data_IF_115139111997
#
_entry.id   IF_115139111997
#
_cell.length_a   1.000
_cell.length_b   1.000
_cell.length_c   1.000
_cell.angle_alpha   90.00
_cell.angle_beta   90.00
_cell.angle_gamma   90.00
#
_symmetry.space_group_name_H-M   'P 1'
#
loop_
_entity.id
_entity.type
_entity.pdbx_description
1 polymer ?
#
# COMPACT_ATOMS: atom_id res chain seq x y z
N UNK A 1 0.02 29.73 -3.19
CA UNK A 1 0.56 28.97 -4.47
C UNK A 1 1.62 28.86 -4.57
N UNK A 2 2.65 30.39 -4.36
CA UNK A 2 4.18 30.29 -4.47
C UNK A 2 4.98 29.46 -3.84
N UNK A 3 4.88 28.85 -2.38
CA UNK A 3 5.66 27.67 -1.39
C UNK A 3 5.66 26.48 -2.48
N UNK A 4 4.31 26.19 -2.64
CA UNK A 4 4.08 24.78 -3.24
C UNK A 4 4.91 24.42 -4.92
N UNK A 5 5.04 25.49 -5.73
CA UNK A 5 5.43 26.07 -7.00
C UNK A 5 7.06 25.43 -6.71
N UNK A 6 7.55 26.00 -5.58
CA UNK A 6 9.12 26.10 -5.33
C UNK A 6 9.17 24.95 -5.39
N UNK A 7 8.42 24.08 -3.94
CA UNK A 7 8.87 22.97 -3.72
C UNK A 7 8.65 21.93 -4.47
N UNK A 8 7.87 21.90 -5.12
CA UNK A 8 7.37 21.25 -6.51
C UNK A 8 8.66 21.33 -7.46
N UNK A 9 8.90 22.27 -7.86
CA UNK A 9 10.18 22.41 -8.86
C UNK A 9 11.25 21.51 -8.53
N UNK A 10 11.77 22.30 -7.21
CA UNK A 10 12.97 22.01 -6.26
C UNK A 10 13.08 20.34 -6.82
N UNK A 11 11.84 19.88 -5.76
CA UNK A 11 11.79 18.05 -5.68
C UNK A 11 11.89 17.21 -7.30
N UNK A 12 10.98 17.70 -8.62
CA UNK A 12 10.82 17.45 -9.43
C UNK A 12 12.12 18.31 -10.50
N UNK A 13 13.13 18.75 -10.34
CA UNK A 13 13.79 19.38 -10.93
C UNK A 13 12.96 20.28 -12.12
N UNK A 14 12.22 20.95 -12.05
CA UNK A 14 11.70 21.67 -12.71
C UNK A 14 11.57 23.30 -12.74
N UNK A 15 11.52 24.01 -13.87
CA UNK A 15 11.43 25.35 -13.79
C UNK A 15 9.83 25.97 -12.91
N UNK A 16 10.24 26.85 -12.20
CA UNK A 16 8.78 27.68 -11.61
C UNK A 16 8.11 27.92 -12.31
N UNK A 17 7.91 28.47 -13.29
CA UNK A 17 7.09 28.79 -14.34
C UNK A 17 6.55 27.91 -14.58
N UNK A 18 6.91 26.34 -14.97
CA UNK A 18 6.09 25.59 -15.51
C UNK A 18 5.29 25.04 -14.87
N UNK A 19 5.83 24.69 -13.04
CA UNK A 19 5.23 24.03 -12.49
C UNK A 19 3.70 25.02 -12.35
N UNK A 20 3.77 26.25 -12.13
CA UNK A 20 2.66 26.91 -11.79
C UNK A 20 1.64 27.16 -13.02
N UNK A 21 1.95 27.19 -14.03
CA UNK A 21 1.12 26.93 -15.20
C UNK A 21 0.55 25.78 -15.05
N UNK A 22 1.41 24.62 -15.17
CA UNK A 22 0.61 23.34 -14.54
C UNK A 22 -0.20 23.04 -13.79
N UNK A 23 -0.20 24.25 -13.16
CA UNK A 23 -1.15 23.91 -11.46
C UNK A 23 -2.20 24.38 -12.16
N UNK A 24 -2.18 25.42 -12.35
CA UNK A 24 -3.46 26.35 -13.23
C UNK A 24 -4.52 25.93 -13.88
N UNK A 25 -3.34 25.00 -15.05
CA UNK A 25 -4.38 24.06 -15.68
C UNK A 25 -4.81 22.66 -14.82
N UNK A 26 -4.29 22.57 -13.97
CA UNK A 26 -5.11 21.42 -13.15
C UNK A 26 -6.25 22.12 -12.38
N UNK A 27 -6.38 23.22 -11.83
CA UNK A 27 -7.39 23.67 -10.82
C UNK A 27 -8.38 24.40 -12.00
N UNK A 28 -8.05 24.50 -13.36
CA UNK A 28 -9.12 24.75 -14.19
C UNK A 28 -9.64 23.48 -14.48
N UNK A 29 -9.31 22.36 -14.04
CA UNK A 29 -10.16 20.95 -14.50
C UNK A 29 -10.00 20.31 -15.43
N UNK A 30 -8.23 20.87 -16.01
CA UNK A 30 -8.11 20.26 -17.06
C UNK A 30 -7.48 18.84 -16.82
N UNK A 31 -7.59 17.53 -17.74
CA UNK A 31 -7.50 16.42 -17.31
C UNK A 31 -5.69 16.03 -17.77
N UNK A 32 -4.81 15.16 -17.05
CA UNK A 32 -3.82 15.08 -17.49
C UNK A 32 -3.50 14.90 -19.17
N UNK A 33 -4.34 14.24 -19.76
CA UNK A 33 -4.04 13.97 -21.32
C UNK A 33 -3.94 15.14 -21.89
N UNK A 34 -5.07 15.88 -21.31
CA UNK A 34 -5.33 16.99 -22.28
C UNK A 34 -4.26 18.22 -22.30
N UNK A 35 -3.96 18.55 -21.00
CA UNK A 35 -2.61 19.00 -20.92
C UNK A 35 -1.31 18.58 -21.64
N UNK A 36 -1.11 17.22 -21.51
CA UNK A 36 -0.08 16.50 -22.01
C UNK A 36 0.11 17.06 -23.57
N UNK A 37 -1.16 16.70 -24.07
CA UNK A 37 -1.42 16.81 -25.47
C UNK A 37 -1.63 18.46 -26.23
N UNK A 38 -2.54 19.24 -25.67
CA UNK A 38 -2.62 20.22 -25.97
C UNK A 38 -2.57 21.82 -25.83
N UNK A 39 -1.06 21.42 -24.06
CA UNK A 39 -1.00 22.94 -23.45
C UNK A 39 0.68 22.34 -23.22
N UNK A 40 0.87 21.79 -24.23
CA UNK A 40 2.95 21.43 -24.15
C UNK A 40 3.62 22.66 -23.95
N UNK A 41 2.85 23.92 -25.12
CA UNK A 41 3.74 25.45 -25.24
C UNK A 41 3.39 25.98 -23.67
N UNK A 42 2.25 26.02 -22.72
CA UNK A 42 2.28 26.73 -21.70
C UNK A 42 3.26 25.51 -20.24
N UNK A 43 3.09 24.34 -20.60
CA UNK A 43 3.62 23.56 -19.18
C UNK A 43 5.59 23.59 -19.86
N UNK A 44 5.73 23.90 -21.09
CA UNK A 44 7.28 24.14 -21.47
C UNK A 44 7.35 22.62 -22.10
N UNK A 45 6.88 21.99 -22.07
CA UNK A 45 6.95 20.42 -22.58
C UNK A 45 7.29 19.24 -21.61
N UNK A 46 6.25 19.79 -20.88
CA UNK A 46 6.19 18.32 -20.13
C UNK A 46 5.52 17.52 -20.01
N UNK A 47 6.20 15.98 -19.90
CA UNK A 47 5.45 14.62 -20.39
C UNK A 47 4.47 14.29 -19.59
N UNK A 48 3.81 13.34 -19.87
CA UNK A 48 2.25 12.64 -19.23
C UNK A 48 3.24 12.01 -18.09
N UNK A 49 4.33 11.62 -17.55
CA UNK A 49 4.62 11.23 -16.35
C UNK A 49 5.39 12.40 -14.91
N UNK A 50 6.27 12.96 -15.50
CA UNK A 50 6.46 14.36 -14.70
C UNK A 50 4.80 15.20 -14.90
N UNK A 51 3.78 15.16 -15.24
CA UNK A 51 2.85 15.75 -15.05
C UNK A 51 1.90 14.61 -14.47
N UNK A 52 1.65 14.10 -13.69
CA UNK A 52 1.65 13.03 -13.25
C UNK A 52 2.48 12.81 -11.75
N UNK A 53 3.56 13.25 -11.62
CA UNK A 53 4.52 13.05 -10.57
C UNK A 53 3.95 14.45 -9.86
N UNK A 54 3.97 15.41 -10.63
CA UNK A 54 3.29 17.05 -10.13
C UNK A 54 1.87 17.01 -9.39
N UNK A 55 1.05 16.40 -10.24
CA UNK A 55 -0.57 16.08 -9.57
C UNK A 55 -0.69 15.62 -8.34
N UNK A 56 0.44 14.01 -8.16
CA UNK A 56 0.28 13.86 -7.11
C UNK A 56 1.11 14.12 -5.95
N UNK A 57 2.18 15.30 -6.11
CA UNK A 57 2.67 16.14 -5.23
C UNK A 57 1.84 17.18 -4.86
N UNK A 58 1.32 18.09 -5.59
CA UNK A 58 0.49 18.84 -5.53
C UNK A 58 -0.73 18.52 -4.50
N UNK A 59 -1.29 17.51 -4.69
CA UNK A 59 -2.23 16.84 -3.74
C UNK A 59 -1.67 16.94 -2.07
N UNK A 60 -0.82 15.62 -2.27
CA UNK A 60 -0.27 15.61 -1.11
C UNK A 60 0.14 16.91 -0.25
N UNK A 61 0.99 17.65 -0.89
CA UNK A 61 1.10 19.12 -0.09
C UNK A 61 -0.14 20.01 0.05
N UNK A 62 -1.27 19.89 -1.06
CA UNK A 62 -2.54 20.75 -0.15
C UNK A 62 -3.35 19.96 1.05
N UNK A 63 -3.09 19.02 1.08
CA UNK A 63 -3.55 17.85 2.32
C UNK A 63 -2.97 18.29 3.11
N UNK A 64 -1.75 18.44 3.35
CA UNK A 64 -0.77 18.96 4.20
C UNK A 64 -1.16 20.08 4.87
N UNK A 65 -1.44 20.97 3.56
CA UNK A 65 -1.59 22.05 4.49
C UNK A 65 -3.11 22.42 4.84
N UNK A 66 -3.82 21.77 3.94
CA UNK A 66 -5.65 21.43 5.03
C UNK A 66 -5.40 21.06 6.15
N UNK A 67 -4.83 19.97 6.17
CA UNK A 67 -4.17 19.82 8.18
C UNK A 67 -3.84 20.80 8.74
N UNK A 68 -2.74 21.62 8.68
CA UNK A 68 -2.04 22.54 9.40
C UNK A 68 -2.68 23.44 9.49
N UNK A 69 -3.64 23.78 8.70
CA UNK A 69 -5.00 24.96 9.14
C UNK A 69 -5.92 23.90 10.19
N UNK A 70 -5.94 22.92 10.11
CA UNK A 70 -6.99 22.49 11.22
C UNK A 70 -6.28 22.33 12.69
N UNK A 71 -5.03 21.95 12.51
CA UNK A 71 -4.39 21.94 13.29
C UNK A 71 -4.00 23.17 14.57
N UNK A 72 -3.57 24.42 13.41
CA UNK A 72 -2.77 25.68 14.27
C UNK A 72 -4.74 26.42 14.45
N UNK A 73 -5.90 26.16 13.64
CA UNK A 73 -7.28 26.09 14.58
C UNK A 73 -7.59 25.70 16.21
N UNK A 74 -7.39 24.36 16.32
CA UNK A 74 -7.48 23.50 17.26
C UNK A 74 -6.56 24.09 18.14
N UNK A 75 -5.12 24.65 17.86
CA UNK A 75 -4.60 25.00 19.36
C UNK A 75 -4.71 26.15 19.24
N UNK A 76 -5.03 27.33 18.83
CA UNK A 76 -5.60 29.00 18.92
C UNK A 76 -6.78 28.47 20.07
N UNK A 77 -8.08 27.66 19.41
CA UNK A 77 -9.23 27.45 20.17
C UNK A 77 -8.89 27.02 21.61
N UNK A 78 -7.74 26.79 22.02
CA UNK A 78 -6.84 26.23 23.31
C UNK A 78 -6.50 27.48 23.71
N UNK A 79 -6.08 28.49 23.25
CA UNK A 79 -5.07 29.92 23.55
C UNK A 79 -3.86 28.90 23.68
N UNK A 80 -3.21 28.17 23.20
CA UNK A 80 -1.93 27.43 23.75
C UNK A 80 -0.99 27.46 22.30
N UNK A 81 -1.27 28.53 21.53
CA UNK A 81 -0.68 28.68 20.23
C UNK A 81 0.06 30.02 20.36
N UNK A 82 1.98 29.79 20.75
CA UNK A 82 2.74 30.82 20.76
C UNK A 82 3.46 31.02 19.26
N UNK A 83 3.80 32.20 19.38
CA UNK A 83 4.76 32.92 18.08
C UNK A 83 5.25 31.27 17.71
N UNK A 84 6.40 30.97 18.65
CA UNK A 84 7.67 29.80 18.09
C UNK A 84 6.54 28.55 18.01
N UNK A 85 5.26 27.82 18.04
CA UNK A 85 4.64 27.19 18.06
C UNK A 85 4.34 27.29 16.97
N UNK A 86 3.74 28.19 16.63
CA UNK A 86 3.03 28.45 14.95
C UNK A 86 4.46 28.61 14.00
N UNK A 87 5.70 29.26 14.37
CA UNK A 87 6.53 29.01 13.33
C UNK A 87 6.56 27.58 13.05
N UNK A 88 6.91 27.02 13.74
CA UNK A 88 7.06 25.40 14.07
C UNK A 88 5.82 24.44 12.95
N UNK A 89 4.55 24.93 13.36
CA UNK A 89 3.44 24.00 12.66
C UNK A 89 3.80 24.65 11.19
N UNK A 90 4.52 25.94 10.81
CA UNK A 90 4.54 26.76 9.65
C UNK A 90 5.13 25.60 8.65
N UNK A 91 6.61 25.34 9.40
CA UNK A 91 7.70 24.87 8.76
C UNK A 91 7.48 23.24 8.86
N UNK A 92 6.22 22.75 9.23
CA UNK A 92 6.68 21.21 9.33
C UNK A 92 6.21 20.75 7.69
N UNK A 93 7.32 20.05 7.52
CA UNK A 93 7.05 19.57 5.83
C UNK A 93 6.48 18.10 5.66
N UNK A 94 6.17 17.47 6.59
CA UNK A 94 5.40 16.28 6.65
C UNK A 94 4.47 15.93 7.58
N UNK A 95 3.38 15.67 7.14
CA UNK A 95 2.38 15.33 7.79
C UNK A 95 2.66 14.70 9.72
N UNK A 96 3.67 13.70 9.29
CA UNK A 96 4.39 13.00 10.72
C UNK A 96 5.17 13.81 11.70
N UNK A 97 5.58 14.67 10.95
CA UNK A 97 5.99 16.25 11.81
C UNK A 97 5.11 17.04 12.69
N UNK A 98 4.02 17.54 11.62
CA UNK A 98 2.68 18.12 12.05
C UNK A 98 2.11 17.74 13.04
N UNK A 99 1.82 16.08 13.21
CA UNK A 99 0.96 15.70 13.75
C UNK A 99 1.66 15.20 15.31
N UNK A 100 3.06 15.69 15.07
CA UNK A 100 4.00 15.40 16.55
C UNK A 100 3.76 16.52 17.08
N UNK A 101 3.72 17.58 16.36
CA UNK A 101 3.31 19.21 17.20
C UNK A 101 2.08 19.15 17.80
N UNK A 102 1.53 19.02 17.14
CA UNK A 102 -0.23 18.71 17.74
C UNK A 102 -0.53 17.84 18.54
N UNK A 103 0.47 16.96 18.82
CA UNK A 103 0.20 16.02 19.78
C UNK A 103 -0.26 16.44 20.92
N UNK A 104 0.87 17.28 21.74
CA UNK A 104 0.34 17.49 23.24
C UNK A 104 -1.07 18.00 23.39
N UNK A 105 -1.49 18.62 22.81
CA UNK A 105 -2.88 19.56 22.06
C UNK A 105 -4.36 18.49 21.97
N UNK A 106 -3.97 17.75 21.63
CA UNK A 106 -4.65 16.38 21.25
C UNK A 106 -5.49 16.38 22.22
N UNK A 107 -7.25 16.33 22.40
CA UNK A 107 -8.28 15.93 23.39
C UNK A 107 -7.72 14.13 23.54
N UNK A 108 -7.32 13.94 24.75
CA UNK A 108 -6.80 12.44 25.10
C UNK A 108 -8.38 11.72 25.61
N UNK A 109 -8.28 10.47 25.80
CA UNK A 109 -9.51 9.57 26.32
C UNK A 109 -8.06 9.53 27.84
N UNK A 110 -9.56 9.24 28.94
CA UNK A 110 -8.53 9.41 30.01
C UNK A 110 -7.29 8.50 30.48
N UNK A 111 -6.36 9.15 30.44
CA UNK A 111 -4.97 8.26 30.65
C UNK A 111 -4.33 8.15 32.18
N UNK A 112 -3.41 7.79 32.70
CA UNK A 112 -2.91 7.81 33.83
C UNK A 112 -2.44 9.22 33.93
N UNK A 113 -1.68 9.88 33.45
CA UNK A 113 -1.51 11.19 33.38
C UNK A 113 -2.56 12.12 33.83
N UNK A 114 -3.76 12.28 32.88
CA UNK A 114 -5.12 12.85 32.67
C UNK A 114 -5.32 12.56 34.43
N UNK A 115 -5.68 11.36 34.76
CA UNK A 115 -5.89 10.92 36.53
C UNK A 115 -4.96 11.51 37.03
N UNK A 116 -4.00 11.44 36.95
CA UNK A 116 -2.80 11.66 38.40
C UNK A 116 -2.92 13.46 38.14
N UNK A 117 -3.27 14.18 36.56
CA UNK A 117 -3.31 15.75 37.11
C UNK A 117 -4.71 15.90 37.18
N UNK A 118 -5.99 15.14 37.40
CA UNK A 118 -6.74 15.15 38.40
C UNK A 118 -6.86 15.05 39.87
N UNK A 119 -5.76 14.97 40.05
CA UNK A 119 -5.01 14.01 41.36
C UNK A 119 -4.42 15.45 41.45
N UNK A 120 -3.96 16.82 41.18
CA UNK A 120 -3.20 17.53 41.75
C UNK A 120 -1.30 17.34 41.37
N UNK A 121 -1.06 16.20 40.83
CA UNK A 121 0.47 16.06 40.56
C UNK A 121 1.06 16.55 39.31
N UNK A 122 0.47 17.22 38.97
CA UNK A 122 1.36 17.71 38.03
C UNK A 122 2.11 18.77 38.92
N UNK A 123 2.38 19.47 39.58
CA UNK A 123 3.63 20.15 39.63
C UNK A 123 4.83 18.91 40.35
N UNK A 124 4.21 18.01 41.06
CA UNK A 124 5.52 16.96 41.41
C UNK A 124 6.08 16.71 39.97
N UNK A 125 4.71 16.58 39.02
CA UNK A 125 5.86 16.02 37.83
C UNK A 125 6.86 17.17 37.15
N UNK A 126 6.44 18.32 37.08
CA UNK A 126 6.97 19.71 36.98
C UNK A 126 8.79 19.51 37.96
N UNK A 127 8.26 19.38 38.83
CA UNK A 127 9.85 19.06 39.70
C UNK A 127 10.74 17.92 39.15
N UNK A 128 10.06 16.96 38.70
CA UNK A 128 10.85 15.79 38.16
C UNK A 128 11.55 16.60 36.82
N UNK A 129 11.10 17.21 36.13
CA UNK A 129 11.32 17.74 34.92
C UNK A 129 12.52 18.35 35.11
N UNK A 130 12.31 19.05 35.93
CA UNK A 130 13.27 20.73 36.25
C UNK A 130 14.39 19.98 37.10
N UNK A 131 14.22 19.03 37.71
CA UNK A 131 15.17 18.23 38.24
C UNK A 131 16.59 19.73 39.48
N UNK A 132 15.84 20.39 39.66
CA UNK A 132 16.22 21.12 41.01
C UNK A 132 17.15 20.76 41.54
N UNK A 133 18.58 21.51 42.54
CA UNK A 133 19.23 20.73 42.96
C UNK A 133 18.88 21.01 44.62
N UNK A 134 18.14 20.12 45.79
CA UNK A 134 18.06 20.20 46.84
C UNK A 134 18.41 19.51 48.06
N UNK A 135 18.64 19.43 49.16
CA UNK A 135 18.69 18.50 50.16
C UNK A 135 17.52 17.94 50.69
N UNK A 136 16.27 18.47 50.07
CA UNK A 136 14.84 17.64 50.31
C UNK A 136 15.34 15.72 49.93
N UNK A 137 14.64 15.62 50.76
CA UNK A 137 14.63 14.02 50.16
C UNK A 137 13.12 13.89 49.23
N UNK A 138 12.98 12.29 48.80
CA UNK A 138 11.97 12.64 48.17
C UNK A 138 10.14 12.52 48.69
N UNK A 139 10.59 12.16 50.17
CA UNK A 139 9.65 11.96 50.99
C UNK A 139 9.26 13.67 51.44
N UNK A 140 10.03 14.33 51.30
CA UNK A 140 9.89 15.65 51.94
C UNK A 140 9.07 16.30 50.80
N UNK A 141 9.90 16.03 49.14
CA UNK A 141 9.43 16.45 48.27
C UNK A 141 7.83 16.45 47.88
N UNK A 142 7.98 15.01 48.09
CA UNK A 142 6.26 14.82 47.65
C UNK A 142 5.16 14.64 48.58
N UNK A 143 5.27 15.26 49.94
CA UNK A 143 4.43 15.19 51.10
C UNK A 143 3.17 16.61 50.87
N UNK A 144 3.63 17.69 49.71
CA UNK A 144 2.81 18.43 49.60
C UNK A 144 1.67 18.11 49.01
N UNK A 145 1.91 17.12 48.05
CA UNK A 145 1.12 16.43 47.56
C UNK A 145 0.70 15.19 47.77
N UNK A 146 0.05 14.94 49.20
CA UNK A 146 -0.44 13.83 49.78
C UNK A 146 -2.10 13.83 49.92
N UNK A 147 -3.43 13.54 49.46
CA UNK A 147 -4.66 13.52 49.56
C UNK A 147 -5.09 12.73 50.19
N UNK A 148 -6.24 12.50 49.90
CA UNK A 148 -7.44 11.48 50.48
C UNK A 148 -7.41 10.21 49.22
N UNK A 149 -6.70 10.91 47.99
CA UNK A 149 -6.79 10.65 46.77
C UNK A 149 -5.40 9.46 46.44
N UNK A 150 -4.35 10.15 47.59
CA UNK A 150 -2.75 9.85 47.26
C UNK A 150 -2.41 9.55 48.31
N UNK A 151 -2.41 8.00 49.23
CA UNK A 151 -2.31 8.11 50.14
C UNK A 151 -1.05 7.71 50.69
N UNK A 152 0.05 7.78 49.93
CA UNK A 152 1.50 7.39 49.98
C UNK A 152 2.43 8.26 49.24
N UNK A 153 3.42 8.80 49.27
CA UNK A 153 4.50 9.03 48.59
C UNK A 153 4.94 7.82 47.30
N UNK A 154 4.90 6.95 47.78
CA UNK A 154 4.89 6.36 46.38
C UNK A 154 4.06 6.62 45.27
N UNK A 155 2.63 6.37 45.70
CA UNK A 155 1.62 7.03 44.73
C UNK A 155 1.85 8.63 44.28
N UNK A 156 2.34 9.47 44.91
CA UNK A 156 2.32 10.52 44.68
C UNK A 156 3.77 10.64 43.19
N UNK A 157 4.73 10.01 43.69
CA UNK A 157 5.73 9.79 42.81
C UNK A 157 5.15 9.07 41.61
N UNK A 158 4.32 7.80 41.83
CA UNK A 158 4.45 7.38 40.20
C UNK A 158 3.20 7.70 39.56
N UNK A 159 2.30 8.90 40.18
CA UNK A 159 1.07 9.63 39.25
C UNK A 159 2.02 10.66 38.76
N UNK A 160 3.28 11.12 39.46
CA UNK A 160 3.82 12.29 38.71
C UNK A 160 4.70 11.52 37.67
N UNK A 161 5.22 10.27 38.00
CA UNK A 161 5.86 9.68 36.83
C UNK A 161 4.79 9.40 35.55
N UNK A 162 3.66 9.08 36.19
CA UNK A 162 2.89 8.70 34.35
C UNK A 162 2.45 10.08 33.72
N UNK A 163 2.65 11.39 34.33
CA UNK A 163 2.63 12.70 33.65
C UNK A 163 3.82 13.11 33.03
N UNK A 164 4.83 12.55 33.33
CA UNK A 164 6.62 12.81 33.18
C UNK A 164 6.55 11.77 31.75
N UNK A 165 5.78 10.33 31.74
CA UNK A 165 6.26 9.48 30.90
C UNK A 165 5.62 10.04 29.79
N UNK A 166 4.20 10.50 29.73
CA UNK A 166 3.67 10.89 28.99
C UNK A 166 3.91 11.95 28.00
N UNK A 167 4.48 13.41 28.69
CA UNK A 167 5.20 14.68 28.27
C UNK A 167 6.64 14.23 27.62
N UNK A 168 7.12 13.04 28.12
CA UNK A 168 8.48 12.87 27.34
C UNK A 168 8.33 11.81 25.91
N UNK A 169 6.86 11.26 26.07
CA UNK A 169 6.62 10.01 24.45
C UNK A 169 6.00 11.28 23.97
N UNK A 170 5.27 12.72 24.02
CA UNK A 170 4.41 13.25 23.12
C UNK A 170 5.64 14.41 22.93
N UNK A 171 6.85 14.26 23.24
CA UNK A 171 7.96 15.44 22.92
C UNK A 171 7.79 15.11 21.37
N UNK A 172 7.55 16.34 20.95
CA UNK A 172 7.95 16.19 19.14
C UNK A 172 9.31 15.99 18.66
N UNK A 173 10.50 15.97 18.99
CA UNK A 173 12.17 15.88 18.53
C UNK A 173 12.49 14.67 19.44
N UNK A 174 11.82 14.25 20.28
CA UNK A 174 12.47 12.52 20.52
C UNK A 174 11.84 11.63 20.10
N UNK A 175 10.28 11.55 20.02
CA UNK A 175 9.71 11.28 18.93
C UNK A 175 10.44 10.74 17.91
N UNK A 176 10.65 12.12 17.22
CA UNK A 176 10.76 12.36 15.23
C UNK A 176 12.95 11.30 15.66
N UNK A 177 14.08 12.03 16.70
CA UNK A 177 14.82 11.05 16.62
C UNK A 177 14.76 9.31 16.65
N UNK A 178 13.68 8.85 17.27
CA UNK A 178 13.14 7.49 18.12
C UNK A 178 12.84 6.95 16.46
N UNK A 179 12.07 7.88 16.09
CA UNK A 179 11.77 7.26 14.52
C UNK A 179 12.78 7.06 13.66
N UNK A 180 13.59 7.97 13.58
CA UNK A 180 14.60 7.89 12.91
C UNK A 180 15.32 6.76 12.72
N UNK A 181 15.78 6.62 14.09
CA UNK A 181 17.02 5.45 14.81
C UNK A 181 15.75 4.22 14.29
N UNK A 182 14.56 4.00 14.87
CA UNK A 182 13.72 2.81 14.30
C UNK A 182 13.97 2.71 12.30
N UNK A 183 13.99 3.84 11.86
CA UNK A 183 13.92 3.13 10.26
C UNK A 183 15.81 2.70 9.89
N UNK A 184 16.74 3.58 10.51
CA UNK A 184 17.86 3.09 10.52
C UNK A 184 18.83 1.69 11.00
N UNK A 185 18.29 1.38 12.25
CA UNK A 185 19.05 0.64 12.89
C UNK A 185 17.60 -0.10 13.45
N UNK A 186 16.21 0.24 13.74
CA UNK A 186 15.58 -1.08 13.99
C UNK A 186 15.19 -2.36 13.19
N UNK A 187 15.12 -3.23 13.98
CA UNK A 187 15.10 -4.49 13.55
C UNK A 187 13.68 -5.40 13.31
N UNK A 188 13.08 -5.45 12.35
CA UNK A 188 11.85 -6.37 12.17
C UNK A 188 11.92 -7.41 12.32
N UNK A 189 11.15 -8.16 13.49
CA UNK A 189 10.78 -9.65 13.72
C UNK A 189 10.24 -10.32 13.88
N UNK A 190 9.48 -11.10 13.02
CA UNK A 190 8.41 -12.56 12.62
C UNK A 190 8.89 -13.71 13.62
N UNK A 191 7.62 -14.00 14.19
CA UNK A 191 7.51 -15.41 14.75
C UNK A 191 6.32 -15.96 14.12
N UNK A 192 6.47 -17.47 13.94
CA UNK A 192 4.92 -18.25 13.64
C UNK A 192 4.33 -17.99 14.99
N UNK A 193 2.79 -18.10 15.02
CA UNK A 193 2.34 -17.98 16.25
C UNK A 193 1.81 -19.98 16.19
N UNK A 194 2.44 -20.13 17.53
CA UNK A 194 1.95 -21.79 17.79
C UNK A 194 1.12 -22.30 17.06
N UNK A 195 -0.06 -22.16 17.17
CA UNK A 195 -1.23 -22.69 17.08
C UNK A 195 -2.21 -21.97 15.55
N UNK A 196 -1.25 -21.43 14.71
CA UNK A 196 -1.79 -20.87 13.18
C UNK A 196 -1.73 -22.08 12.52
N UNK A 197 -2.79 -22.31 11.67
CA UNK A 197 -2.65 -23.16 10.33
C UNK A 197 -1.81 -22.51 9.15
N UNK A 198 -1.18 -23.50 8.68
CA UNK A 198 -0.65 -22.93 7.49
C UNK A 198 0.08 -24.34 7.15
N UNK A 199 -1.05 -25.18 6.09
CA UNK A 199 -0.62 -26.14 5.85
C UNK A 199 0.18 -26.35 4.32
N UNK A 200 0.01 -25.57 3.71
CA UNK A 200 1.18 -25.16 2.69
C UNK A 200 2.34 -24.92 2.60
N UNK A 201 2.40 -24.64 4.34
CA UNK A 201 4.02 -23.78 4.37
C UNK A 201 3.98 -22.83 3.80
N UNK A 202 3.18 -21.73 3.50
CA UNK A 202 3.77 -20.02 2.92
C UNK A 202 4.36 -19.21 3.15
N UNK A 203 4.64 -19.21 4.31
CA UNK A 203 4.81 -18.14 4.95
C UNK A 203 6.09 -18.81 6.10
N UNK A 204 6.88 -20.64 5.04
CA UNK A 204 7.96 -20.88 5.88
C UNK A 204 9.27 -20.16 6.09
N UNK A 205 9.41 -19.19 5.07
CA UNK A 205 10.83 -17.99 5.29
C UNK A 205 10.59 -16.90 5.98
N UNK A 206 9.18 -16.99 6.88
CA UNK A 206 8.57 -15.69 7.82
C UNK A 206 8.76 -16.17 9.35
N UNK A 207 8.70 -17.83 9.42
CA UNK A 207 8.57 -18.36 10.33
C UNK A 207 9.30 -17.98 11.93
N UNK A 208 10.65 -17.84 11.73
CA UNK A 208 11.83 -17.19 12.60
C UNK A 208 12.46 -16.31 11.49
N UNK A 209 12.04 -14.74 11.15
CA UNK A 209 12.66 -13.57 10.64
C UNK A 209 12.99 -12.57 11.23
N UNK A 210 14.26 -12.15 11.10
CA UNK A 210 15.11 -11.09 11.41
C UNK A 210 16.19 -10.45 10.62
N UNK A 211 15.15 -9.09 10.19
CA UNK A 211 15.87 -8.37 9.30
C UNK A 211 15.67 -6.47 9.40
N UNK A 212 17.19 -6.24 9.66
CA UNK A 212 17.44 -4.59 9.97
C UNK A 212 15.75 -3.91 8.66
N UNK A 213 15.40 -2.94 9.47
CA UNK A 213 14.22 -2.26 9.16
C UNK A 213 14.63 -1.54 7.45
N UNK A 214 15.91 -0.75 7.30
CA UNK A 214 16.33 -0.44 6.07
C UNK A 214 16.77 -1.44 4.92
N UNK A 215 16.90 -2.90 5.15
CA UNK A 215 17.32 -3.80 4.34
C UNK A 215 15.90 -4.39 3.94
N UNK A 216 14.71 -4.19 4.11
CA UNK A 216 13.62 -5.31 4.11
C UNK A 216 12.88 -4.67 2.47
N UNK A 217 12.71 -5.75 1.91
CA UNK A 217 12.24 -5.68 0.59
C UNK A 217 10.74 -5.14 0.44
N UNK A 218 9.76 -4.49 -0.40
CA UNK A 218 8.98 -4.32 -0.62
C UNK A 218 7.70 -5.81 -0.85
N UNK A 219 8.39 -6.65 -1.48
CA UNK A 219 7.94 -8.30 -1.13
C UNK A 219 7.56 -8.47 -0.01
N UNK A 220 8.61 -8.29 0.87
CA UNK A 220 8.96 -9.34 2.03
C UNK A 220 7.49 -8.33 3.29
N UNK A 221 7.48 -7.30 3.10
CA UNK A 221 6.67 -6.28 3.90
C UNK A 221 5.45 -7.18 3.71
N UNK A 222 5.07 -7.32 2.35
CA UNK A 222 3.92 -7.69 2.10
C UNK A 222 3.53 -8.97 2.30
N UNK A 223 4.38 -9.65 2.10
CA UNK A 223 4.42 -11.31 2.77
C UNK A 223 4.04 -11.12 4.02
N UNK A 224 5.15 -10.48 4.74
CA UNK A 224 4.61 -10.26 6.54
C UNK A 224 3.46 -9.77 6.96
N UNK A 225 2.77 -8.73 6.36
CA UNK A 225 1.67 -8.13 6.91
C UNK A 225 0.52 -9.00 6.14
N UNK A 226 0.30 -9.88 4.99
CA UNK A 226 -0.29 -10.67 5.04
C UNK A 226 -0.35 -12.32 5.95
N UNK A 227 0.75 -12.63 5.99
CA UNK A 227 0.98 -13.83 7.35
C UNK A 227 0.45 -13.08 9.03
N UNK A 228 0.60 -11.91 9.09
CA UNK A 228 0.24 -11.66 10.37
C UNK A 228 -1.53 -11.23 10.38
N UNK A 229 -2.11 -10.86 9.08
CA UNK A 229 -3.62 -10.48 9.13
C UNK A 229 -4.54 -11.88 8.57
N UNK A 230 -3.43 -12.96 8.30
CA UNK A 230 -3.93 -13.92 8.42
C UNK A 230 -4.33 -14.85 9.39
N UNK A 231 -3.16 -14.19 10.24
CA UNK A 231 -3.03 -14.80 12.26
C UNK A 231 -1.92 -16.08 12.01
N UNK A 232 -1.08 -15.67 10.99
CA UNK A 232 0.28 -17.00 10.87
C UNK A 232 1.30 -16.66 11.49
N UNK A 233 1.56 -15.72 11.25
CA UNK A 233 2.68 -14.50 11.77
C UNK A 233 2.37 -13.82 13.08
N UNK A 234 3.53 -13.75 14.10
CA UNK A 234 2.95 -12.30 14.86
C UNK A 234 4.63 -11.26 14.33
N UNK A 235 4.22 -9.80 13.50
CA UNK A 235 5.57 -9.14 13.48
C UNK A 235 5.36 -8.03 14.70
N UNK A 236 6.58 -8.08 15.04
CA UNK A 236 7.13 -6.81 15.38
C UNK A 236 8.09 -5.33 14.64
N UNK A 237 8.64 -4.40 15.34
CA UNK A 237 9.42 -3.61 15.51
C UNK A 237 10.30 -3.75 16.49
N UNK A 238 11.75 -3.94 16.37
CA UNK A 238 12.10 -3.68 17.46
C UNK A 238 13.39 -2.73 17.56
N UNK A 239 13.38 -1.24 18.50
CA UNK A 239 14.44 -0.09 18.30
C UNK A 239 15.33 -0.53 19.48
N UNK A 240 16.71 -0.59 19.61
CA UNK A 240 17.77 -0.70 20.47
C UNK A 240 17.57 0.11 21.50
N UNK A 241 17.87 -0.07 22.42
CA UNK A 241 17.87 0.17 23.75
C UNK A 241 18.60 1.51 23.71
N UNK A 242 20.05 1.55 23.50
CA UNK A 242 20.73 2.78 23.62
C UNK A 242 20.56 3.82 22.31
N UNK A 243 19.55 3.54 21.52
CA UNK A 243 18.98 4.18 20.80
C UNK A 243 17.69 4.87 21.25
N UNK A 244 17.10 4.21 21.26
CA UNK A 244 15.89 5.50 22.30
C UNK A 244 16.17 5.81 23.39
N UNK A 245 16.95 5.45 24.54
CA UNK A 245 17.31 5.76 25.54
C UNK A 245 18.65 7.26 25.04
N UNK A 246 19.17 7.13 23.85
CA UNK A 246 20.24 8.36 24.00
C UNK A 246 19.09 9.85 23.03
N UNK A 247 18.01 9.38 22.44
CA UNK A 247 16.88 10.14 22.17
C UNK A 247 16.43 11.42 23.16
N UNK A 248 15.97 10.26 24.47
CA UNK A 248 15.04 10.88 25.30
C UNK A 248 16.31 11.69 25.83
N UNK A 249 17.29 10.83 26.31
CA UNK A 249 18.53 11.69 27.03
C UNK A 249 18.90 12.93 26.51
N UNK A 250 18.83 13.01 25.09
CA UNK A 250 18.88 14.43 24.58
C UNK A 250 18.51 15.55 24.65
N UNK A 251 17.17 15.64 25.12
CA UNK A 251 15.84 16.58 25.71
C UNK A 251 15.42 16.46 27.83
N UNK A 252 16.05 15.00 27.64
CA UNK A 252 15.51 15.13 29.29
C UNK A 252 16.83 14.28 30.11
N UNK A 253 17.66 14.92 29.88
CA UNK A 253 18.96 14.49 31.07
C UNK A 253 18.77 14.10 32.16
N UNK A 254 18.87 13.24 32.65
CA UNK A 254 18.93 12.85 34.49
C UNK A 254 20.12 13.65 34.88
N UNK A 255 20.10 14.48 36.22
CA UNK A 255 20.97 15.46 36.86
C UNK A 255 21.00 14.60 38.34
N UNK A 256 22.43 13.57 38.18
CA UNK A 256 22.49 13.40 38.75
C UNK A 256 22.52 13.94 40.74
N UNK A 257 22.72 15.13 40.71
CA UNK A 257 22.97 16.15 41.94
C UNK A 257 21.36 15.95 42.18
N UNK A 258 20.37 15.51 41.54
CA UNK A 258 19.08 15.67 42.23
C UNK A 258 18.65 14.98 42.62
N UNK A 259 17.75 14.81 43.88
CA UNK A 259 16.79 13.33 44.73
C UNK A 259 16.33 13.01 43.64
N UNK A 260 15.50 14.10 42.34
CA UNK A 260 14.75 13.59 41.44
C UNK A 260 15.25 12.97 40.57
N UNK A 261 16.34 12.53 40.35
CA UNK A 261 17.43 12.20 38.91
C UNK A 261 17.02 10.75 38.38
N UNK A 262 16.36 9.60 39.86
CA UNK A 262 16.17 8.38 39.41
C UNK A 262 14.53 8.10 39.12
N UNK A 263 13.62 9.06 39.69
CA UNK A 263 12.61 9.61 39.50
C UNK A 263 11.98 9.36 38.14
N UNK A 264 12.72 10.43 37.16
CA UNK A 264 12.92 10.99 35.75
C UNK A 264 13.54 9.46 34.81
N UNK A 265 14.67 8.61 35.44
CA UNK A 265 14.55 7.64 34.79
C UNK A 265 14.32 6.63 34.98
N UNK A 266 13.09 6.48 35.67
CA UNK A 266 11.77 5.08 35.90
C UNK A 266 10.79 5.68 34.75
N UNK A 267 10.52 6.97 34.53
CA UNK A 267 9.56 7.47 33.87
C UNK A 267 9.82 7.64 33.08
N UNK A 268 11.28 8.03 32.20
CA UNK A 268 11.63 7.89 30.77
C UNK A 268 11.76 6.10 30.37
N UNK A 269 12.20 5.05 31.26
CA UNK A 269 12.14 3.51 31.15
C UNK A 269 10.30 3.39 30.66
N UNK A 270 9.83 3.58 31.42
CA UNK A 270 7.86 3.49 31.17
C UNK A 270 7.14 4.77 29.92
N UNK A 271 8.09 5.47 29.93
CA UNK A 271 7.79 6.45 28.24
C UNK A 271 8.37 5.93 27.22
N UNK A 272 9.38 4.92 27.38
CA UNK A 272 9.80 3.80 26.25
C UNK A 272 8.88 3.16 25.65
N UNK A 273 8.82 2.31 26.94
CA UNK A 273 8.65 1.07 26.88
C UNK A 273 6.73 0.86 26.57
N UNK A 274 6.01 2.12 27.20
CA UNK A 274 4.51 1.63 27.42
C UNK A 274 4.12 2.49 26.03
N UNK A 275 4.51 3.85 25.45
CA UNK A 275 3.83 4.62 24.94
C UNK A 275 4.55 5.04 24.30
N UNK A 276 5.88 5.09 23.62
CA UNK A 276 6.82 5.78 22.81
C UNK A 276 6.97 4.36 21.60
N UNK A 277 7.87 3.62 21.89
CA UNK A 277 8.01 2.50 21.23
C UNK A 277 7.16 1.65 20.54
N UNK A 278 5.71 1.58 21.43
CA UNK A 278 4.46 0.56 19.98
C UNK A 278 3.76 1.90 19.00
N UNK A 279 4.07 3.34 19.50
CA UNK A 279 4.10 3.90 18.79
C UNK A 279 4.86 4.25 17.43
N UNK A 280 6.26 4.54 18.28
CA UNK A 280 6.63 3.98 16.41
C UNK A 280 7.00 2.57 15.56
N UNK A 281 7.07 1.82 16.56
CA UNK A 281 6.57 0.75 15.81
C UNK A 281 5.25 0.57 14.68
N UNK A 282 4.28 1.12 15.08
CA UNK A 282 2.94 1.45 14.39
C UNK A 282 3.39 2.42 13.14
N UNK A 283 4.10 3.75 13.45
CA UNK A 283 4.62 4.83 12.60
C UNK A 283 5.36 3.80 11.64
N UNK A 284 6.27 3.46 11.63
CA UNK A 284 7.45 2.52 11.26
C UNK A 284 6.87 1.61 10.22
N UNK A 285 6.10 0.69 10.94
CA UNK A 285 4.82 -0.30 10.15
C UNK A 285 4.14 0.11 8.60
N UNK A 286 3.62 1.46 9.18
CA UNK A 286 2.73 2.17 8.10
C UNK A 286 3.73 2.52 7.03
N UNK A 287 5.04 3.33 7.58
CA UNK A 287 5.34 3.58 6.45
C UNK A 287 5.92 2.46 5.34
N UNK A 288 6.42 1.68 6.27
CA UNK A 288 7.23 0.28 4.71
C UNK A 288 6.09 0.02 4.29
N UNK A 289 4.63 -0.21 4.91
CA UNK A 289 3.28 -0.93 4.14
C UNK A 289 2.99 0.69 2.63
N UNK A 290 2.94 1.25 3.46
CA UNK A 290 3.18 2.36 1.98
C UNK A 290 3.73 2.36 0.89
N UNK A 291 5.28 2.04 1.56
CA UNK A 291 6.48 1.88 0.36
C UNK A 291 6.25 1.14 -0.02
N UNK A 292 5.92 -0.15 0.33
CA UNK A 292 5.73 -1.50 -0.36
C UNK A 292 4.51 -1.37 -1.22
N UNK A 293 3.33 -1.07 -0.81
CA UNK A 293 2.49 -0.94 -2.14
C UNK A 293 2.39 -0.06 -2.86
N UNK A 294 2.97 0.97 -2.45
CA UNK A 294 3.55 2.11 -3.51
C UNK A 294 4.56 1.56 -4.86
N UNK A 295 5.49 0.62 -4.34
CA UNK A 295 5.55 -0.12 -5.26
C UNK A 295 5.58 -1.11 -6.05
N UNK A 296 4.37 -2.32 -5.18
CA UNK A 296 3.77 -3.12 -6.19
C UNK A 296 2.90 -2.62 -7.05
N UNK A 297 2.43 -1.53 -6.89
CA UNK A 297 0.91 -0.87 -7.43
C UNK A 297 1.35 -0.39 -9.20
N UNK A 298 3.05 0.35 -8.56
CA UNK A 298 3.58 0.63 -9.69
C UNK A 298 4.09 -0.35 -10.69
N UNK A 299 4.68 -1.95 -10.19
CA UNK A 299 4.42 -2.67 -10.80
C UNK A 299 3.39 -3.18 -11.91
N UNK A 300 2.20 -3.68 -11.04
CA UNK A 300 1.01 -3.88 -11.68
C UNK A 300 0.39 -2.46 -12.82
N UNK A 301 0.99 -1.51 -12.28
CA UNK A 301 0.85 -0.32 -13.77
C UNK A 301 1.17 -0.46 -14.74
N UNK A 302 2.82 -0.94 -15.02
CA UNK A 302 3.65 -1.55 -15.46
C UNK A 302 3.06 -2.52 -16.50
N UNK A 303 2.53 -3.41 -15.61
CA UNK A 303 2.20 -4.77 -16.55
C UNK A 303 0.55 -4.55 -17.00
N UNK A 304 0.08 -4.20 -16.65
CA UNK A 304 -1.44 -3.70 -17.45
C UNK A 304 -0.86 -2.97 -18.42
N UNK A 305 -0.33 -1.78 -18.20
CA UNK A 305 0.32 -1.06 -19.87
C UNK A 305 0.82 -1.72 -20.76
N UNK A 306 1.67 -2.82 -20.16
CA UNK A 306 2.55 -3.88 -21.08
C UNK A 306 1.03 -4.74 -21.72
N UNK A 307 0.34 -5.06 -21.07
CA UNK A 307 -0.88 -5.84 -21.59
C UNK A 307 -1.94 -5.08 -22.59
N UNK A 308 -2.16 -3.79 -22.22
CA UNK A 308 -3.33 -2.74 -22.78
C UNK A 308 -2.40 -1.93 -24.06
N UNK A 309 -1.29 -2.17 -24.27
CA UNK A 309 -0.58 -2.00 -25.57
C UNK A 309 0.14 -2.94 -26.68
N UNK A 310 -0.36 -4.44 -26.12
CA UNK A 310 -0.10 -5.24 -27.30
C UNK A 310 -0.70 -5.29 -28.53
N UNK A 311 0.16 -4.97 -29.39
CA UNK A 311 -0.18 -5.42 -30.62
C UNK A 311 -1.53 -5.78 -31.21
N UNK A 312 -2.58 -5.50 -32.15
CA UNK A 312 -3.63 -5.97 -32.38
C UNK A 312 -3.41 -7.08 -33.41
N UNK A 313 -4.09 -7.99 -33.17
CA UNK A 313 -3.93 -9.28 -34.89
C UNK A 313 -4.93 -9.06 -36.10
N UNK A 314 -5.12 -7.82 -36.56
CA UNK A 314 -6.83 -7.85 -37.17
C UNK A 314 -6.50 -8.58 -38.92
N UNK A 315 -7.99 -9.08 -39.06
CA UNK A 315 -8.16 -9.77 -40.03
C UNK A 315 -7.99 -11.19 -40.09
N UNK A 316 -7.89 -11.71 -38.77
CA UNK A 316 -7.82 -13.10 -38.31
C UNK A 316 -9.45 -13.63 -37.84
N UNK A 317 -10.01 -14.67 -39.07
CA UNK A 317 -10.50 -15.75 -37.95
C UNK A 317 -10.46 -16.52 -36.37
N UNK A 318 -10.68 -16.16 -35.46
CA UNK A 318 -9.82 -16.44 -34.13
C UNK A 318 -11.07 -17.72 -33.53
N UNK A 319 -10.76 -18.87 -33.53
CA UNK A 319 -10.70 -19.53 -31.94
C UNK A 319 -9.96 -19.38 -30.47
N UNK A 320 -11.22 -18.79 -29.89
CA UNK A 320 -10.41 -19.25 -28.43
C UNK A 320 -10.41 -20.35 -27.84
N UNK A 321 -9.95 -20.57 -27.24
CA UNK A 321 -9.61 -21.67 -26.48
C UNK A 321 -9.50 -21.53 -24.90
N UNK A 322 -10.67 -21.09 -24.03
CA UNK A 322 -10.54 -21.10 -22.39
C UNK A 322 -10.25 -22.34 -22.06
N UNK A 323 -8.82 -22.92 -21.77
CA UNK A 323 -8.34 -24.26 -20.94
C UNK A 323 -8.72 -24.92 -19.85
N UNK A 324 -9.32 -26.14 -19.79
CA UNK A 324 -10.06 -26.81 -18.13
C UNK A 324 -9.87 -28.46 -18.28
N UNK A 325 -9.32 -28.54 -17.01
CA UNK A 325 -9.21 -30.12 -16.72
C UNK A 325 -10.71 -30.33 -16.55
N UNK A 326 -11.36 -30.57 -15.34
CA UNK A 326 -12.79 -30.76 -14.93
C UNK A 326 -14.14 -30.84 -15.67
N UNK A 327 -14.16 -29.43 -16.14
CA UNK A 327 -15.23 -28.43 -16.48
C UNK A 327 -14.68 -28.74 -18.10
N UNK A 328 -14.04 -28.96 -18.85
CA UNK A 328 -13.65 -29.07 -19.80
C UNK A 328 -13.46 -27.68 -20.62
N UNK A 329 -12.44 -27.53 -22.05
CA UNK A 329 -12.11 -26.51 -22.69
C UNK A 329 -13.09 -25.75 -23.55
N UNK A 330 -13.42 -25.04 -22.92
CA UNK A 330 -13.82 -24.20 -23.72
C UNK A 330 -13.98 -23.44 -25.21
N UNK A 331 -14.42 -23.31 -26.01
CA UNK A 331 -13.98 -23.01 -27.55
C UNK A 331 -14.81 -21.92 -28.09
N UNK A 332 -14.56 -20.91 -28.28
CA UNK A 332 -15.62 -19.77 -29.13
C UNK A 332 -14.78 -19.84 -30.72
N UNK A 333 -15.41 -19.63 -31.59
CA UNK A 333 -14.72 -18.82 -33.15
C UNK A 333 -15.65 -17.51 -33.19
N UNK A 334 -14.62 -16.52 -33.55
CA UNK A 334 -15.14 -15.31 -33.66
C UNK A 334 -14.34 -14.76 -35.19
N UNK A 335 -15.71 -14.56 -35.99
CA UNK A 335 -14.73 -13.68 -37.15
C UNK A 335 -13.81 -12.32 -37.04
N UNK A 336 -13.58 -12.03 -38.30
CA UNK A 336 -12.64 -10.75 -38.22
C UNK A 336 -12.99 -9.24 -37.31
N UNK A 337 -14.04 -9.53 -37.05
CA UNK A 337 -15.07 -8.19 -36.22
C UNK A 337 -15.07 -8.54 -34.97
N UNK A 338 -14.80 -9.82 -34.90
CA UNK A 338 -15.08 -10.38 -33.43
C UNK A 338 -16.32 -10.85 -33.01
N UNK A 339 -17.45 -10.95 -34.17
CA UNK A 339 -18.61 -11.82 -33.98
C UNK A 339 -18.84 -13.19 -33.91
N UNK A 340 -19.45 -13.08 -32.96
CA UNK A 340 -19.70 -15.04 -32.53
C UNK A 340 -19.94 -15.83 -33.86
N UNK A 341 -19.09 -16.78 -34.40
CA UNK A 341 -20.12 -17.51 -35.17
C UNK A 341 -20.27 -19.13 -34.34
N UNK A 342 -19.45 -19.57 -33.58
CA UNK A 342 -19.75 -20.71 -33.30
C UNK A 342 -19.16 -21.07 -31.82
N UNK A 343 -19.66 -22.14 -30.89
CA UNK A 343 -19.29 -22.62 -29.65
C UNK A 343 -19.11 -23.92 -29.29
N UNK A 344 -18.40 -24.41 -28.81
CA UNK A 344 -17.74 -25.72 -28.60
C UNK A 344 -17.67 -25.91 -26.91
N UNK A 345 -17.90 -27.10 -26.38
CA UNK A 345 -17.08 -27.24 -25.21
C UNK A 345 -16.82 -29.29 -25.65
N UNK A 346 -15.00 -28.93 -25.10
CA UNK A 346 -14.32 -29.85 -25.35
C UNK A 346 -13.60 -30.54 -24.08
N UNK A 347 -13.67 -32.30 -24.08
CA UNK A 347 -13.12 -32.77 -22.99
C UNK A 347 -12.11 -33.39 -23.24
N UNK A 348 -10.88 -32.42 -23.86
CA UNK A 348 -9.45 -33.87 -23.80
C UNK A 348 -8.78 -33.75 -23.20
N UNK A 349 -8.62 -33.02 -22.06
CA UNK A 349 -7.73 -33.49 -21.13
C UNK A 349 -8.73 -34.54 -19.47
N UNK A 350 -7.85 -35.08 -18.57
CA UNK A 350 -8.34 -35.65 -17.53
C UNK A 350 -9.98 -34.66 -16.74
N UNK A 351 -10.56 -35.39 -16.11
CA UNK A 351 -10.77 -36.75 -16.46
C UNK A 351 -11.25 -37.74 -17.44
N UNK A 352 -12.02 -37.32 -18.50
CA UNK A 352 -12.57 -37.38 -19.76
C UNK A 352 -11.83 -38.09 -20.89
N UNK A 353 -11.02 -37.58 -21.03
CA UNK A 353 -9.84 -37.80 -21.50
C UNK A 353 -9.91 -37.98 -23.19
N UNK A 354 -10.27 -37.40 -23.56
CA UNK A 354 -11.23 -37.71 -25.16
C UNK A 354 -10.39 -36.66 -26.20
N UNK A 355 -9.18 -36.83 -26.00
CA UNK A 355 -8.37 -36.07 -27.05
C UNK A 355 -8.71 -36.56 -28.46
N UNK A 356 -8.67 -37.40 -28.91
CA UNK A 356 -9.04 -37.53 -30.82
C UNK A 356 -10.65 -37.33 -31.01
N UNK A 357 -11.83 -36.84 -29.83
CA UNK A 357 -12.87 -36.36 -30.26
C UNK A 357 -12.96 -35.00 -29.86
N UNK A 358 -12.11 -34.13 -29.44
CA UNK A 358 -11.75 -32.94 -29.02
C UNK A 358 -11.06 -32.22 -30.50
N UNK A 359 -9.95 -32.86 -30.89
CA UNK A 359 -9.43 -32.89 -32.26
C UNK A 359 -10.62 -32.85 -33.66
N UNK A 360 -11.13 -33.77 -33.87
CA UNK A 360 -12.10 -34.03 -34.60
C UNK A 360 -12.99 -32.37 -34.59
N UNK A 361 -13.59 -32.34 -33.70
CA UNK A 361 -14.30 -30.98 -33.35
C UNK A 361 -13.54 -29.63 -33.62
N UNK A 362 -12.15 -29.65 -33.09
CA UNK A 362 -11.67 -28.80 -33.43
C UNK A 362 -11.65 -28.31 -35.02
N UNK A 363 -11.01 -29.48 -35.59
CA UNK A 363 -10.53 -29.55 -37.18
C UNK A 363 -12.47 -29.25 -38.20
N UNK A 364 -13.17 -29.91 -37.47
CA UNK A 364 -14.46 -29.28 -38.53
C UNK A 364 -14.67 -27.78 -38.36
N UNK A 365 -14.50 -27.24 -36.83
CA UNK A 365 -14.52 -25.69 -36.25
C UNK A 365 -13.89 -25.03 -37.77
N UNK A 366 -11.97 -25.22 -37.55
CA UNK A 366 -11.19 -24.94 -38.31
C UNK A 366 -11.73 -24.22 -39.61
N UNK A 367 -12.23 -25.95 -40.22
CA UNK A 367 -12.69 -25.87 -42.05
C UNK A 367 -13.89 -25.38 -42.11
N UNK A 368 -14.87 -25.20 -41.44
CA UNK A 368 -15.96 -24.26 -41.76
C UNK A 368 -16.21 -23.43 -41.38
N UNK A 369 -15.47 -22.54 -40.75
CA UNK A 369 -15.29 -20.72 -40.33
C UNK A 369 -13.86 -20.30 -41.01
N UNK A 370 -13.20 -21.09 -41.63
CA UNK A 370 -11.81 -21.08 -42.38
C UNK A 370 -11.02 -19.74 -41.03
N UNK A 371 -10.88 -20.79 -39.82
CA UNK A 371 -10.13 -20.21 -39.09
C UNK A 371 -8.53 -20.30 -39.15
N UNK A 372 -8.13 -18.55 -39.05
CA UNK A 372 -6.65 -18.70 -38.99
C UNK A 372 -5.34 -18.78 -38.09
N UNK A 373 -6.48 -18.39 -37.05
CA UNK A 373 -5.74 -18.30 -35.68
C UNK A 373 -6.44 -19.08 -34.22
N UNK A 374 -5.52 -19.65 -33.53
CA UNK A 374 -5.48 -20.35 -32.07
C UNK A 374 -5.81 -19.23 -31.02
N UNK A 375 -6.25 -18.63 -30.37
CA UNK A 375 -5.87 -18.44 -28.99
C UNK A 375 -6.20 -18.70 -27.38
N UNK A 376 -5.25 -19.21 -27.57
CA UNK A 376 -5.53 -20.34 -26.32
C UNK A 376 -5.03 -19.23 -24.73
N UNK A 377 -5.80 -19.04 -23.78
CA UNK A 377 -5.73 -18.74 -22.41
C UNK A 377 -4.51 -19.73 -21.31
N UNK A 378 -4.08 -18.98 -20.91
CA UNK A 378 -2.68 -19.01 -20.47
C UNK A 378 -2.67 -19.84 -18.70
N UNK A 379 -4.20 -19.83 -18.49
CA UNK A 379 -4.63 -20.75 -17.21
C UNK A 379 -4.16 -21.93 -16.98
N UNK A 380 -4.90 -22.60 -16.57
CA UNK A 380 -5.09 -24.55 -15.71
C UNK A 380 -5.64 -25.06 -17.13
N UNK A 381 -4.06 -26.07 -17.13
CA UNK A 381 -4.09 -26.59 -18.73
C UNK A 381 -4.19 -26.55 -19.72
N UNK A 382 -3.34 -25.09 -19.38
CA UNK A 382 -3.25 -24.32 -20.98
C UNK A 382 -1.75 -25.23 -21.60
N UNK A 383 -1.24 -25.66 -20.90
CA UNK A 383 0.00 -26.59 -21.64
C UNK A 383 -0.58 -27.77 -22.07
N UNK A 384 -1.08 -28.51 -21.90
CA UNK A 384 -1.98 -29.49 -22.60
C UNK A 384 -3.02 -28.96 -23.64
N UNK A 385 -3.56 -28.11 -23.72
CA UNK A 385 -4.51 -27.60 -24.46
C UNK A 385 -3.30 -26.91 -25.69
N UNK A 386 -2.30 -26.56 -25.40
CA UNK A 386 -1.34 -25.84 -26.67
C UNK A 386 -0.47 -27.15 -27.42
N UNK A 387 -0.47 -28.45 -26.72
CA UNK A 387 -0.21 -29.31 -27.19
C UNK A 387 -1.36 -30.24 -28.09
N UNK A 388 -2.86 -29.92 -27.98
CA UNK A 388 -3.96 -29.95 -28.69
C UNK A 388 -3.86 -29.41 -29.87
N UNK A 389 -3.59 -28.05 -29.57
CA UNK A 389 -3.71 -26.76 -31.07
C UNK A 389 -2.57 -27.49 -31.90
N UNK A 390 -1.18 -27.81 -31.16
CA UNK A 390 -0.18 -28.24 -31.89
C UNK A 390 -0.62 -29.58 -32.91
N UNK A 391 -0.89 -30.55 -32.30
CA UNK A 391 -1.07 -31.62 -33.29
C UNK A 391 -2.42 -31.57 -34.44
N UNK A 392 -3.34 -30.35 -33.86
CA UNK A 392 -4.25 -30.15 -34.80
C UNK A 392 -3.49 -29.41 -35.92
N UNK A 393 -2.83 -28.61 -35.81
CA UNK A 393 -1.76 -27.57 -36.88
C UNK A 393 -1.22 -28.60 -37.66
N UNK A 394 -0.47 -29.54 -37.08
CA UNK A 394 0.30 -30.64 -37.72
C UNK A 394 -0.54 -31.20 -38.80
N UNK A 395 -1.43 -31.94 -38.56
CA UNK A 395 -2.83 -32.89 -39.16
C UNK A 395 -3.32 -32.11 -39.92
N UNK A 396 -3.40 -30.61 -39.86
CA UNK A 396 -4.16 -29.72 -40.82
C UNK A 396 -3.22 -29.54 -42.17
N UNK A 397 -2.02 -29.75 -42.27
CA UNK A 397 -1.29 -30.20 -42.91
C UNK A 397 -1.02 -28.60 -43.55
N UNK A 398 -1.27 -27.59 -43.31
CA UNK A 398 -0.92 -25.81 -43.39
C UNK A 398 -1.64 -25.84 -44.90
N UNK A 399 -2.80 -26.40 -45.57
CA UNK A 399 -3.21 -26.82 -46.82
C UNK A 399 -3.96 -25.19 -46.79
N UNK A 400 -4.14 -24.54 -45.97
CA UNK A 400 -5.23 -23.08 -46.26
C UNK A 400 -3.97 -21.68 -45.66
N UNK A 401 -4.56 -20.41 -46.84
CA UNK A 401 -3.46 -19.27 -46.72
C UNK A 401 -4.47 -18.27 -45.86
N UNK A 402 -4.27 -17.87 -44.87
CA UNK A 402 -3.10 -18.03 -44.29
C UNK A 402 -3.00 -19.26 -43.70
N UNK A 403 -2.06 -19.86 -43.15
CA UNK A 403 -1.75 -20.93 -42.64
C UNK A 403 -2.33 -20.96 -40.81
N UNK A 404 -2.77 -21.93 -40.07
CA UNK A 404 -3.35 -22.30 -38.88
C UNK A 404 -2.32 -22.26 -38.07
N UNK A 405 -2.61 -20.80 -37.02
CA UNK A 405 -1.62 -20.69 -36.06
C UNK A 405 -2.15 -20.59 -34.60
N UNK A 406 -1.24 -21.19 -33.82
CA UNK A 406 -1.63 -20.42 -32.52
C UNK A 406 -0.39 -19.65 -31.76
N UNK A 407 -1.40 -19.15 -30.45
CA UNK A 407 -0.57 -18.35 -29.48
C UNK A 407 -1.20 -18.37 -28.36
N UNK A 408 -0.60 -17.99 -27.45
CA UNK A 408 -0.96 -18.20 -25.58
C UNK A 408 -1.44 -16.66 -25.36
N UNK A 409 -2.50 -16.69 -24.72
CA UNK A 409 -2.97 -15.26 -24.33
C UNK A 409 -3.27 -15.21 -23.02
N UNK A 410 -2.83 -13.81 -22.28
CA UNK A 410 -3.53 -13.55 -20.50
C UNK A 410 -5.54 -14.13 -20.67
N UNK A 411 -5.41 -14.94 -19.63
CA UNK A 411 -7.00 -14.68 -19.44
C UNK A 411 -6.82 -13.73 -18.32
N UNK A 412 -6.48 -13.43 -18.04
CA UNK A 412 -6.80 -12.21 -16.70
C UNK A 412 -7.90 -11.92 -16.67
N UNK A 413 -8.63 -11.56 -16.11
CA UNK A 413 -10.10 -11.10 -16.03
C UNK A 413 -10.90 -11.36 -17.08
N UNK A 414 -10.63 -12.75 -17.51
CA UNK A 414 -11.87 -12.89 -18.58
C UNK A 414 -12.79 -13.93 -18.04
N UNK A 415 -13.00 -14.45 -16.67
CA UNK A 415 -13.67 -14.84 -15.70
C UNK A 415 -14.72 -13.55 -15.11
N UNK A 416 -14.09 -12.54 -14.58
CA UNK A 416 -15.30 -11.63 -14.17
C UNK A 416 -15.98 -10.75 -15.44
N UNK A 417 -15.30 -10.79 -16.42
CA UNK A 417 -15.97 -10.05 -17.46
C UNK A 417 -17.02 -10.96 -17.68
N UNK A 418 -16.80 -12.46 -18.13
CA UNK A 418 -18.00 -13.60 -18.06
C UNK A 418 -19.23 -13.44 -17.42
N UNK A 419 -18.77 -12.81 -16.07
CA UNK A 419 -20.02 -13.04 -14.77
C UNK A 419 -20.55 -11.30 -14.81
N UNK A 420 -19.58 -10.48 -15.91
CA UNK A 420 -20.09 -9.31 -15.88
C UNK A 420 -21.64 -8.80 -15.95
N UNK A 421 -22.50 -7.96 -15.97
CA UNK A 421 -23.14 -7.27 -16.48
C UNK A 421 -23.45 -6.62 -17.90
N UNK A 422 -22.31 -6.43 -18.20
CA UNK A 422 -21.62 -5.76 -19.71
C UNK A 422 -21.90 -7.42 -20.88
N UNK A 423 -21.08 -8.58 -20.03
CA UNK A 423 -20.88 -9.58 -21.13
C UNK A 423 -22.17 -9.90 -21.03
N UNK A 424 -23.49 -10.01 -19.75
CA UNK A 424 -25.05 -10.75 -19.86
C UNK A 424 -25.30 -9.54 -21.33
N UNK A 425 -25.16 -8.80 -21.57
CA UNK A 425 -26.04 -7.57 -22.28
C UNK A 425 -25.05 -7.76 -23.85
N UNK A 426 -23.88 -8.29 -23.87
CA UNK A 426 -23.51 -8.43 -25.18
C UNK A 426 -23.74 -9.67 -25.96
N UNK A 427 -23.98 -10.83 -24.71
CA UNK A 427 -23.78 -12.17 -25.30
C UNK A 427 -25.61 -12.54 -24.11
N UNK A 428 -26.45 -12.50 -24.45
CA UNK A 428 -27.60 -12.63 -23.87
C UNK A 428 -28.09 -14.22 -23.59
N UNK A 429 -27.63 -15.23 -24.59
CA UNK A 429 -28.16 -16.15 -24.56
C UNK A 429 -26.93 -17.36 -24.87
N UNK A 430 -25.77 -16.94 -24.15
CA UNK A 430 -24.32 -17.97 -24.32
C UNK A 430 -24.16 -17.45 -22.53
N UNK A 431 -23.89 -19.36 -22.01
CA UNK A 431 -23.73 -19.70 -20.72
C UNK A 431 -22.22 -18.50 -20.75
N UNK A 432 -22.10 -18.53 -19.00
CA UNK A 432 -21.20 -17.94 -18.04
C UNK A 432 -19.51 -18.40 -18.74
N UNK A 433 -19.39 -19.79 -18.50
CA UNK A 433 -18.32 -20.20 -18.75
C UNK A 433 -17.74 -20.21 -20.34
N UNK A 434 -18.72 -19.94 -21.48
CA UNK A 434 -18.11 -19.42 -22.85
C UNK A 434 -17.92 -18.35 -23.45
N UNK A 435 -18.40 -17.25 -22.48
CA UNK A 435 -18.27 -15.86 -22.39
C UNK A 435 -16.73 -16.04 -22.40
N UNK A 436 -15.91 -16.28 -21.52
CA UNK A 436 -14.71 -16.31 -21.06
C UNK A 436 -14.03 -16.67 -22.42
N UNK A 437 -14.29 -17.75 -23.20
CA UNK A 437 -13.66 -17.99 -24.50
C UNK A 437 -14.05 -16.98 -25.76
N UNK A 438 -14.72 -16.64 -25.99
CA UNK A 438 -14.96 -14.98 -26.24
C UNK A 438 -14.19 -14.25 -26.32
N UNK A 439 -14.29 -13.68 -24.58
CA UNK A 439 -12.87 -12.80 -24.81
C UNK A 439 -11.54 -13.05 -24.69
N UNK A 440 -11.19 -14.52 -24.88
CA UNK A 440 -9.82 -14.54 -25.16
C UNK A 440 -9.60 -14.72 -26.30
N UNK A 441 -10.61 -14.91 -27.34
CA UNK A 441 -10.59 -14.78 -29.06
C UNK A 441 -10.61 -13.32 -28.99
N UNK A 442 -11.47 -12.46 -28.82
CA UNK A 442 -11.49 -10.69 -29.25
C UNK A 442 -9.97 -10.61 -28.33
N UNK A 443 -9.27 -10.36 -27.77
CA UNK A 443 -8.24 -10.00 -26.93
C UNK A 443 -7.08 -10.10 -27.61
N UNK A 444 -7.23 -11.18 -28.72
CA UNK A 444 -5.94 -11.19 -29.85
C UNK A 444 -6.58 -10.16 -30.81
N UNK A 445 -7.49 -9.89 -31.12
CA UNK A 445 -7.96 -9.19 -32.24
C UNK A 445 -7.34 -7.54 -31.62
N UNK A 446 -7.66 -7.28 -30.71
CA UNK A 446 -7.53 -5.67 -30.18
C UNK A 446 -7.45 -6.20 -28.79
N UNK A 447 -6.70 -6.33 -27.74
CA UNK A 447 -6.29 -6.56 -26.85
C UNK A 447 -6.72 -5.17 -25.84
N UNK A 448 -6.67 -3.90 -26.31
CA UNK A 448 -7.22 -2.82 -25.97
C UNK A 448 -8.87 -3.10 -25.59
N UNK A 449 -9.22 -3.17 -26.82
CA UNK A 449 -10.92 -3.24 -27.01
C UNK A 449 -11.65 -3.84 -26.18
N UNK A 450 -10.82 -5.18 -25.75
CA UNK A 450 -11.31 -5.86 -24.82
C UNK A 450 -10.95 -5.95 -23.73
N UNK A 451 -9.77 -5.53 -23.12
CA UNK A 451 -9.38 -5.90 -21.73
C UNK A 451 -10.25 -4.27 -21.29
N UNK A 452 -10.76 -2.55 -21.96
CA UNK A 452 -11.15 -2.16 -21.29
C UNK A 452 -12.37 -2.04 -20.55
N UNK A 453 -12.78 -3.63 -21.06
CA UNK A 453 -14.73 -4.02 -20.76
C UNK A 453 -14.59 -4.69 -19.35
N UNK A 454 -13.43 -4.50 -18.85
CA UNK A 454 -13.10 -5.10 -17.72
C UNK A 454 -12.66 -4.20 -16.47
N UNK A 455 -12.95 -4.12 -15.04
CA UNK A 455 -12.84 -3.34 -14.17
C UNK A 455 -10.83 -3.10 -14.18
N UNK A 456 -10.47 -2.38 -13.95
CA UNK A 456 -8.91 -2.13 -14.21
C UNK A 456 -8.32 -3.09 -13.02
N UNK A 457 -8.96 -2.95 -12.20
CA UNK A 457 -8.86 -4.07 -10.53
C UNK A 457 -8.52 -5.22 -10.85
N UNK A 458 -9.85 -6.00 -11.61
CA UNK A 458 -10.22 -6.91 -11.84
C UNK A 458 -8.94 -7.86 -12.81
N UNK A 459 -8.23 -7.21 -14.06
CA UNK A 459 -7.40 -7.57 -14.32
C UNK A 459 -5.92 -8.05 -13.56
N UNK A 460 -5.91 -9.22 -13.19
CA UNK A 460 -4.60 -9.86 -12.56
C UNK A 460 -3.65 -9.65 -13.40
N UNK A 461 -2.77 -9.14 -12.73
CA UNK A 461 -1.83 -8.53 -13.48
C UNK A 461 -0.29 -8.56 -12.40
N UNK A 462 -0.36 -9.29 -11.22
CA UNK A 462 0.70 -9.41 -10.12
C UNK A 462 0.19 -9.85 -8.97
#
# INVERSE_FOLDING_TARGET
MDNHTRQIAVQLNLRPAQVAATVELFDGGNTLPFIARYRKEATGGLDEEQLRQLSALLAKLRKLDERRQTVVAAIEKQGQLTPELHQQLIEADTLAALEDLYRPYKLKRRTRASVAREKGLQELADLILAQAKTKQTLAEIAAPFLTDEVLTVKDALAGARDIVAETISDHAEVRSAVREKAFRWGTLCAEKIKKADDQRATYRLYYDFELRVNRLRPHQILALNRGEAEKVLRVRVEVPERDWQAAINSRFRPNRDSPLADQLLLAADDAAQRLLLPAIERDTRRALTERAETHAIAIFAANLRALLNQPPLTGHTVMGIDPGFRTGCKVAVVDHTGKVLDTATIYPHAPQKQWQAALNILASLVARHAVTLIAIGNGTASRESEQLAAELIHASGQAQDPPLRYLIVSEAGASVYSASKLARAELPNMDVSMRGAVSIARRVQDPLAELVKIDPQSIGVG
#
